data_IF_704385400569
#
_entry.id   IF_704385400569
#
_cell.length_a   1.000
_cell.length_b   1.000
_cell.length_c   1.000
_cell.angle_alpha   90.00
_cell.angle_beta   90.00
_cell.angle_gamma   90.00
#
_symmetry.space_group_name_H-M   'P 1'
#
loop_
_entity.id
_entity.type
_entity.pdbx_description
1 polymer ?
#
# COMPACT_ATOMS: atom_id res chain seq x y z
N UNK A 1 24.87 6.88 -1.36
CA UNK A 1 23.34 7.09 -1.34
C UNK A 1 22.92 6.08 -1.42
N UNK A 2 21.72 5.83 -0.19
CA UNK A 2 20.61 5.06 -0.31
C UNK A 2 20.07 5.06 -1.31
N UNK A 3 19.76 3.56 -2.12
CA UNK A 3 19.10 3.38 -3.27
C UNK A 3 17.38 3.98 -2.85
N UNK A 4 16.96 4.72 -2.93
CA UNK A 4 15.73 5.08 -2.97
C UNK A 4 14.95 4.28 -3.69
N UNK A 5 14.72 3.01 -3.52
CA UNK A 5 14.14 2.06 -4.11
C UNK A 5 12.68 2.64 -4.03
N UNK A 6 12.22 2.95 -5.44
CA UNK A 6 10.88 3.35 -5.78
C UNK A 6 10.18 2.26 -5.65
N UNK A 7 9.26 2.34 -4.00
CA UNK A 7 8.15 1.04 -3.72
C UNK A 7 9.26 -0.29 -3.31
N UNK A 8 8.87 -0.92 -2.67
CA UNK A 8 8.73 -2.05 -1.83
C UNK A 8 8.89 -3.43 -2.70
N UNK A 9 9.06 -2.88 -3.91
CA UNK A 9 8.76 -4.04 -4.67
C UNK A 9 10.12 -5.25 -4.80
N UNK A 10 9.91 -5.93 -4.54
CA UNK A 10 10.45 -7.32 -5.16
C UNK A 10 10.20 -8.33 -6.28
N UNK A 11 11.55 -8.12 -7.23
CA UNK A 11 11.39 -8.82 -8.67
C UNK A 11 11.28 -10.46 -8.40
N UNK A 12 9.98 -10.59 -8.54
CA UNK A 12 10.35 -12.40 -8.71
C UNK A 12 9.30 -13.07 -9.59
N UNK A 13 9.57 -14.34 -9.84
CA UNK A 13 8.89 -14.39 -11.23
C UNK A 13 7.62 -15.49 -10.88
N UNK A 14 7.09 -15.64 -9.51
CA UNK A 14 6.32 -16.12 -8.96
C UNK A 14 4.72 -16.02 -9.69
N UNK A 15 3.75 -17.06 -9.41
CA UNK A 15 2.53 -17.12 -9.72
C UNK A 15 1.82 -15.73 -9.38
N UNK A 16 2.05 -15.25 -8.20
CA UNK A 16 1.58 -14.00 -7.89
C UNK A 16 2.07 -12.82 -8.39
N UNK A 17 3.37 -12.40 -8.79
CA UNK A 17 3.54 -10.99 -9.38
C UNK A 17 3.08 -11.24 -10.72
N UNK A 18 2.92 -12.17 -11.70
CA UNK A 18 2.13 -12.67 -12.95
C UNK A 18 0.64 -12.37 -12.79
N UNK A 19 0.27 -11.99 -12.06
CA UNK A 19 -1.20 -11.70 -12.23
C UNK A 19 -1.67 -10.38 -12.18
N UNK A 20 -3.02 -10.04 -13.49
CA UNK A 20 -3.00 -8.88 -13.22
C UNK A 20 -3.28 -7.77 -11.80
N UNK A 21 -2.86 -6.82 -12.26
CA UNK A 21 -2.92 -5.57 -11.33
C UNK A 21 -4.39 -5.20 -10.93
N UNK A 22 -5.60 -5.20 -11.44
CA UNK A 22 -6.63 -5.23 -11.44
C UNK A 22 -7.15 -6.28 -10.02
N UNK A 23 -7.05 -7.45 -10.87
CA UNK A 23 -7.08 -8.72 -9.52
C UNK A 23 -6.63 -8.40 -8.32
N UNK A 24 -5.33 -8.33 -8.23
CA UNK A 24 -4.62 -8.05 -7.01
C UNK A 24 -4.87 -7.23 -6.10
N UNK A 25 -5.92 -5.92 -6.80
CA UNK A 25 -6.15 -4.72 -6.03
C UNK A 25 -7.61 -5.19 -5.58
N UNK A 26 -8.19 -5.94 -6.19
CA UNK A 26 -9.69 -6.24 -6.09
C UNK A 26 -9.66 -7.02 -5.21
N UNK A 27 -8.64 -7.91 -4.62
CA UNK A 27 -8.57 -9.44 -3.80
C UNK A 27 -8.04 -8.76 -2.40
N UNK A 28 -7.09 -7.71 -2.60
CA UNK A 28 -6.68 -7.18 -1.65
C UNK A 28 -8.18 -6.30 -1.13
N UNK A 29 -8.93 -5.55 -1.66
CA UNK A 29 -10.24 -4.81 -0.76
C UNK A 29 -11.45 -6.75 -0.23
N UNK A 30 -11.22 -7.27 -1.24
CA UNK A 30 -11.61 -7.90 -0.39
C UNK A 30 -11.30 -9.43 0.47
N UNK A 31 -10.17 -9.25 0.47
CA UNK A 31 -9.43 -9.56 1.89
C UNK A 31 -9.53 -8.32 3.18
N UNK A 32 -9.34 -7.39 2.83
CA UNK A 32 -9.80 -6.58 4.01
C UNK A 32 -11.07 -6.49 4.45
N UNK A 33 -12.19 -7.07 3.48
CA UNK A 33 -13.59 -6.60 4.21
C UNK A 33 -13.90 -8.32 4.76
N UNK A 34 -13.42 -9.44 4.81
CA UNK A 34 -13.13 -10.57 4.83
C UNK A 34 -12.31 -10.53 6.35
N UNK A 35 -11.02 -9.89 6.64
CA UNK A 35 -10.58 -9.69 7.92
C UNK A 35 -11.42 -8.77 9.21
N UNK A 36 -12.24 -7.79 8.33
CA UNK A 36 -13.10 -6.72 8.90
C UNK A 36 -14.43 -7.95 9.62
N UNK A 37 -15.01 -8.47 8.29
CA UNK A 37 -16.11 -9.25 9.27
C UNK A 37 -16.01 -10.40 10.04
N UNK A 38 -14.49 -10.87 10.14
CA UNK A 38 -14.25 -11.67 11.19
C UNK A 38 -14.86 -11.48 12.21
N UNK A 39 -15.62 -12.44 12.76
CA UNK A 39 -15.90 -11.94 14.44
C UNK A 39 -15.26 -12.96 15.43
N UNK A 40 -14.81 -14.33 14.98
CA UNK A 40 -14.13 -15.28 15.87
C UNK A 40 -12.50 -15.48 15.73
N UNK A 41 -11.74 -16.07 16.34
CA UNK A 41 -10.99 -16.58 16.17
C UNK A 41 -10.44 -17.20 14.65
N UNK A 42 -11.41 -18.22 14.58
CA UNK A 42 -11.30 -19.09 13.77
C UNK A 42 -11.98 -18.64 12.73
N UNK A 43 -12.39 -17.76 12.14
CA UNK A 43 -12.55 -17.06 11.18
C UNK A 43 -10.93 -15.97 10.90
N UNK A 44 -10.76 -15.30 11.95
CA UNK A 44 -9.52 -14.81 11.55
C UNK A 44 -8.39 -15.87 10.73
N UNK A 45 -8.32 -17.19 11.64
CA UNK A 45 -7.36 -17.86 11.48
C UNK A 45 -7.49 -18.40 10.03
N UNK A 46 -8.14 -18.67 9.22
CA UNK A 46 -8.84 -19.03 8.03
C UNK A 46 -8.44 -18.12 6.99
N UNK A 47 -8.28 -16.41 7.19
CA UNK A 47 -7.96 -15.10 7.05
C UNK A 47 -6.32 -15.43 6.82
N UNK A 48 -5.61 -16.29 8.18
CA UNK A 48 -4.03 -15.96 7.98
C UNK A 48 -3.85 -17.55 7.23
N UNK A 49 -4.81 -18.46 7.37
CA UNK A 49 -3.99 -19.59 6.42
C UNK A 49 -4.59 -19.25 4.65
N UNK A 50 -5.16 -18.17 4.28
CA UNK A 50 -5.45 -18.32 2.99
C UNK A 50 -4.04 -17.27 2.19
N UNK A 51 -3.57 -15.97 3.97
CA UNK A 51 -2.76 -15.38 3.45
C UNK A 51 -1.04 -16.08 3.27
N UNK A 52 -0.57 -16.78 4.37
CA UNK A 52 0.10 -17.89 4.29
C UNK A 52 0.12 -18.10 3.01
N UNK A 53 -0.96 -19.13 2.43
CA UNK A 53 -0.64 -19.43 0.88
C UNK A 53 -0.63 -19.08 -0.32
N UNK A 54 -0.49 -17.44 0.02
CA UNK A 54 -0.56 -16.13 -1.01
C UNK A 54 0.89 -16.27 -1.24
N UNK A 55 1.27 -15.72 0.41
CA UNK A 55 2.77 -15.31 0.54
C UNK A 55 3.65 -16.50 0.14
N UNK A 56 3.45 -17.66 0.25
CA UNK A 56 4.18 -19.05 0.24
C UNK A 56 4.21 -19.05 -1.56
N UNK A 57 3.33 -18.60 -2.40
CA UNK A 57 2.89 -18.91 -3.58
C UNK A 57 3.45 -17.40 -4.18
N UNK A 58 3.86 -16.20 -3.73
CA UNK A 58 4.70 -14.89 -3.99
C UNK A 58 5.86 -14.91 -4.33
N UNK A 59 6.49 -16.38 -3.65
CA UNK A 59 7.63 -16.19 -3.35
C UNK A 59 8.54 -14.99 -3.04
N UNK A 60 8.31 -14.19 -1.99
CA UNK A 60 8.46 -13.29 -1.28
C UNK A 60 9.00 -13.95 -0.21
N UNK A 61 10.32 -13.46 -0.01
CA UNK A 61 10.73 -13.69 1.63
C UNK A 61 10.12 -13.82 2.65
N UNK A 62 9.62 -14.47 3.97
CA UNK A 62 9.01 -14.18 4.62
C UNK A 62 9.21 -12.86 5.98
N UNK A 63 10.85 -12.87 5.73
CA UNK A 63 11.70 -11.76 6.35
C UNK A 63 11.23 -10.40 5.91
N UNK A 64 10.88 -10.52 4.57
CA UNK A 64 11.02 -8.83 3.87
C UNK A 64 9.23 -8.82 4.41
N UNK A 65 7.91 -9.16 4.43
CA UNK A 65 7.32 -9.16 4.92
C UNK A 65 7.10 -8.69 6.72
N UNK A 66 7.75 -9.49 7.20
CA UNK A 66 7.68 -8.79 8.60
C UNK A 66 8.53 -7.75 8.65
N UNK A 67 9.86 -7.41 8.18
CA UNK A 67 10.27 -6.10 7.88
C UNK A 67 9.00 -5.06 7.50
N UNK A 68 8.16 -4.97 6.77
CA UNK A 68 7.23 -4.37 6.29
C UNK A 68 6.66 -3.83 7.35
N UNK A 69 5.74 -4.51 8.27
CA UNK A 69 5.26 -4.50 9.68
C UNK A 69 6.01 -3.85 10.75
N UNK A 70 7.55 -4.05 11.07
CA UNK A 70 8.52 -3.26 11.88
C UNK A 70 8.08 -2.08 12.36
N UNK A 71 7.86 -1.07 10.66
CA UNK A 71 7.43 0.66 10.99
C UNK A 71 6.39 0.48 11.30
N UNK A 72 5.24 -0.44 11.84
CA UNK A 72 3.75 -0.30 12.45
C UNK A 72 4.04 -0.75 13.39
N UNK A 73 4.91 -2.06 14.03
CA UNK A 73 4.75 -2.49 15.22
C UNK A 73 4.35 -1.80 16.45
N UNK A 74 5.54 -0.20 16.56
CA UNK A 74 5.50 0.44 17.87
C UNK A 74 4.00 0.88 17.86
N UNK A 75 2.96 1.44 16.94
CA UNK A 75 1.51 1.81 16.83
C UNK A 75 0.72 0.82 17.53
N UNK A 76 0.82 -0.58 16.71
CA UNK A 76 0.60 -2.09 17.50
C UNK A 76 0.76 -2.35 18.56
N UNK A 77 1.66 -2.30 19.56
CA UNK A 77 2.37 -2.33 20.43
C UNK A 77 1.44 -0.85 21.33
N UNK A 78 1.63 -0.49 21.16
CA UNK A 78 0.57 0.72 21.75
C UNK A 78 -0.74 0.95 21.78
N UNK A 79 -1.37 0.88 20.93
CA UNK A 79 -3.03 0.39 20.51
C UNK A 79 -3.03 -1.09 21.25
N UNK A 80 -2.56 -2.03 21.35
CA UNK A 80 -2.35 -2.87 21.95
C UNK A 80 -2.73 -2.86 23.71
N UNK A 81 -1.98 -2.07 24.45
CA UNK A 81 -1.08 -1.94 25.98
C UNK A 81 -2.59 -1.06 25.80
N UNK A 82 -3.41 0.04 24.93
CA UNK A 82 -4.07 0.98 25.41
C UNK A 82 -5.59 0.31 25.69
N UNK A 83 -5.90 -0.92 24.37
CA UNK A 83 -7.28 -1.63 24.92
C UNK A 83 -7.03 -2.05 25.82
N UNK A 84 -5.47 -2.71 26.17
CA UNK A 84 -5.55 -3.73 27.20
C UNK A 84 -5.72 -2.79 28.77
N UNK A 85 -5.76 -1.62 28.90
CA UNK A 85 -6.19 -0.78 30.11
C UNK A 85 -7.47 -0.31 30.23
N UNK A 86 -7.78 0.25 28.90
CA UNK A 86 -9.10 0.86 28.38
C UNK A 86 -10.64 0.13 28.77
N UNK A 87 -10.23 -1.60 28.57
CA UNK A 87 -11.25 -2.35 27.99
C UNK A 87 -11.58 -2.58 29.45
N UNK A 88 -13.34 -2.40 29.70
CA UNK A 88 -13.44 -3.11 31.14
C UNK A 88 -14.29 -4.14 30.74
N UNK A 89 -14.13 -5.31 30.93
CA UNK A 89 -15.11 -6.27 31.21
C UNK A 89 -15.31 -7.28 32.52
N UNK A 90 -16.17 -8.13 32.02
CA UNK A 90 -16.98 -8.41 34.01
C UNK A 90 -15.94 -9.50 34.56
N UNK A 91 -14.76 -10.13 33.94
CA UNK A 91 -14.20 -11.43 34.80
C UNK A 91 -12.71 -10.63 35.06
N UNK A 92 -12.93 -10.08 35.87
CA UNK A 92 -11.14 -9.58 36.75
C UNK A 92 -10.46 -10.76 36.93
N UNK A 93 -9.39 -10.73 35.93
CA UNK A 93 -8.30 -11.89 36.38
C UNK A 93 -7.02 -11.62 36.75
N UNK A 94 -6.88 -10.10 37.47
CA UNK A 94 -5.42 -9.30 37.70
C UNK A 94 -6.38 -8.06 38.53
N UNK A 95 -6.23 -7.74 39.53
CA UNK A 95 -6.62 -5.84 40.02
C UNK A 95 -5.50 -5.51 40.39
N UNK A 96 -4.73 -4.62 40.07
CA UNK A 96 -3.64 -3.76 41.14
C UNK A 96 -4.47 -2.18 41.06
N UNK A 97 -4.61 -2.26 42.65
CA UNK A 97 -5.19 -0.41 42.90
C UNK A 97 -5.81 -0.29 41.80
N UNK A 98 -5.47 0.35 40.58
CA UNK A 98 -6.44 1.31 39.72
C UNK A 98 -6.00 0.59 37.99
N UNK A 99 -5.52 -0.44 38.00
CA UNK A 99 -5.49 -1.09 36.35
C UNK A 99 -6.05 -3.00 37.11
N UNK A 100 -6.99 -2.86 36.56
CA UNK A 100 -7.41 -4.26 36.55
C UNK A 100 -7.75 -4.52 34.48
N UNK A 101 -7.11 -6.17 34.61
CA UNK A 101 -7.10 -6.60 33.38
C UNK A 101 -8.11 -7.50 33.31
N UNK A 102 -8.98 -8.00 32.65
CA UNK A 102 -9.87 -9.04 32.55
C UNK A 102 -9.86 -9.81 31.19
N UNK A 103 -10.07 -10.83 31.17
CA UNK A 103 -9.81 -12.00 30.40
C UNK A 103 -10.83 -11.69 29.37
N UNK A 104 -12.03 -10.78 29.14
CA UNK A 104 -12.25 -10.25 27.79
C UNK A 104 -10.90 -9.30 27.48
N UNK A 105 -10.73 -8.27 28.19
CA UNK A 105 -9.66 -7.27 28.05
C UNK A 105 -8.77 -8.46 26.86
N UNK A 106 -8.58 -8.74 27.39
CA UNK A 106 -7.63 -9.76 26.71
C UNK A 106 -7.45 -10.76 25.72
N UNK A 107 -8.46 -10.75 25.39
CA UNK A 107 -9.01 -11.32 24.50
C UNK A 107 -9.48 -11.11 23.33
N UNK A 108 -10.49 -9.46 23.57
CA UNK A 108 -10.19 -9.19 22.78
C UNK A 108 -9.44 -8.07 22.27
N UNK A 109 -8.10 -7.45 22.82
CA UNK A 109 -6.87 -7.00 22.47
C UNK A 109 -6.08 -7.84 21.49
N UNK A 110 -6.08 -9.14 21.63
CA UNK A 110 -5.35 -10.22 21.64
C UNK A 110 -5.82 -10.18 19.79
N UNK A 111 -7.19 -10.25 19.80
CA UNK A 111 -8.45 -10.30 18.44
C UNK A 111 -7.64 -9.21 17.98
N UNK A 112 -7.77 -8.25 18.35
CA UNK A 112 -7.95 -6.51 17.17
C UNK A 112 -6.14 -6.37 16.75
N UNK A 113 -5.46 -7.01 17.74
CA UNK A 113 -3.56 -7.12 17.14
C UNK A 113 -3.41 -7.84 15.80
N UNK A 114 -4.22 -9.30 16.34
CA UNK A 114 -4.30 -10.27 15.35
C UNK A 114 -5.05 -9.34 13.78
N UNK A 115 -5.78 -9.03 13.89
CA UNK A 115 -6.41 -8.49 12.75
C UNK A 115 -5.71 -7.20 12.57
N UNK A 116 -5.17 -6.07 13.31
CA UNK A 116 -4.62 -5.11 12.84
C UNK A 116 -3.28 -5.63 11.68
N UNK A 117 -2.43 -6.85 12.41
CA UNK A 117 -1.66 -7.57 11.57
C UNK A 117 -1.61 -7.91 10.81
N UNK A 118 -2.82 -8.49 10.48
CA UNK A 118 -2.77 -9.79 9.34
C UNK A 118 -3.61 -8.25 7.69
N UNK A 119 -3.72 -6.92 8.71
CA UNK A 119 -4.33 -6.72 7.13
C UNK A 119 -3.31 -5.84 6.92
N UNK A 120 -2.00 -5.61 7.51
CA UNK A 120 -0.84 -4.96 7.44
C UNK A 120 0.01 -5.98 6.40
N UNK A 121 -0.22 -6.90 6.67
CA UNK A 121 0.64 -8.11 6.04
C UNK A 121 0.12 -8.08 4.83
N UNK A 122 -0.93 -7.82 4.34
CA UNK A 122 -2.54 -8.01 2.95
C UNK A 122 -1.80 -7.05 1.97
N UNK A 123 -1.88 -6.03 3.08
CA UNK A 123 -1.64 -4.38 2.37
C UNK A 123 0.32 -4.41 1.94
N UNK A 124 1.07 -5.10 2.43
CA UNK A 124 2.30 -5.10 2.22
C UNK A 124 2.37 -6.37 1.07
N UNK A 125 1.76 -7.41 0.85
CA UNK A 125 2.35 -8.26 0.12
C UNK A 125 1.75 -7.60 -1.58
N UNK A 126 0.63 -6.86 -1.63
CA UNK A 126 0.24 -6.60 -2.57
C UNK A 126 1.54 -5.04 -3.36
N UNK A 127 2.02 -4.51 -2.14
CA UNK A 127 3.17 -3.89 -2.27
C UNK A 127 4.30 -3.95 -2.64
N UNK A 128 4.89 -5.36 -2.18
CA UNK A 128 5.94 -6.21 -2.99
C UNK A 128 5.73 -7.08 -3.83
N UNK A 129 4.52 -6.92 -4.44
CA UNK A 129 4.16 -7.85 -5.78
C UNK A 129 4.11 -7.21 -6.68
N UNK A 130 3.61 -5.79 -6.34
CA UNK A 130 3.05 -5.27 -7.46
C UNK A 130 4.29 -3.82 -7.44
N UNK A 131 4.55 -3.40 -9.02
CA UNK A 131 5.28 -1.83 -9.27
C UNK A 131 4.52 -0.93 -9.18
N UNK A 132 4.76 0.15 -8.79
CA UNK A 132 3.76 1.36 -8.74
C UNK A 132 3.41 1.70 -9.92
N UNK A 133 3.72 1.42 -10.68
CA UNK A 133 3.26 1.68 -12.55
C UNK A 133 2.37 1.54 -12.61
N UNK A 134 2.31 -0.22 -12.85
CA UNK A 134 1.60 -1.62 -12.64
C UNK A 134 -0.03 -1.13 -11.80
N UNK A 135 0.09 -0.56 -10.48
CA UNK A 135 -0.99 -0.12 -10.03
C UNK A 135 -1.21 0.91 -10.52
N UNK A 136 -0.53 1.82 -10.82
CA UNK A 136 -1.28 3.27 -11.44
C UNK A 136 -2.60 2.41 -12.61
N UNK A 137 -2.01 1.60 -13.56
CA UNK A 137 -2.67 0.98 -14.33
C UNK A 137 -3.98 -0.10 -14.74
N UNK A 138 -4.10 -0.38 -13.33
CA UNK A 138 -4.67 -1.17 -12.42
C UNK A 138 -6.01 -0.10 -12.08
N UNK A 139 -5.46 0.81 -11.22
CA UNK A 139 -6.30 1.83 -10.68
C UNK A 139 -7.15 2.71 -11.85
N UNK A 140 -6.50 3.26 -13.16
CA UNK A 140 -6.73 3.56 -13.55
C UNK A 140 -8.01 2.47 -14.87
N UNK A 141 -7.95 1.38 -14.42
CA UNK A 141 -8.53 0.74 -15.40
C UNK A 141 -10.33 0.37 -14.64
N UNK A 142 -10.17 -0.36 -13.05
CA UNK A 142 -11.16 -0.02 -12.31
C UNK A 142 -11.98 1.26 -12.00
N UNK A 143 -10.88 2.49 -12.33
CA UNK A 143 -11.60 3.31 -11.91
C UNK A 143 -12.34 3.78 -13.69
N UNK A 144 -12.11 2.69 -14.71
CA UNK A 144 -13.03 2.87 -16.43
C UNK A 144 -14.56 3.45 -15.96
N UNK A 145 -15.31 2.47 -14.92
CA UNK A 145 -16.71 3.13 -15.09
C UNK A 145 -16.93 4.53 -14.80
N UNK A 146 -16.51 4.51 -14.20
CA UNK A 146 -16.30 6.15 -13.76
C UNK A 146 -16.23 7.20 -14.84
N UNK A 147 -16.22 6.90 -16.01
CA UNK A 147 -16.15 7.19 -17.33
C UNK A 147 -17.32 7.92 -17.30
N UNK A 148 -18.65 7.23 -17.34
CA UNK A 148 -19.79 7.74 -17.28
C UNK A 148 -20.38 8.79 -16.56
N UNK A 149 -20.11 9.34 -15.43
CA UNK A 149 -19.98 10.34 -14.66
C UNK A 149 -19.28 11.70 -15.24
N UNK A 150 -19.05 10.96 -16.47
CA UNK A 150 -18.11 12.26 -17.20
C UNK A 150 -16.57 12.83 -16.01
N UNK A 151 -16.01 11.42 -15.55
CA UNK A 151 -15.25 11.59 -14.69
C UNK A 151 -13.31 11.40 -15.64
N UNK A 152 -12.47 12.52 -15.40
CA UNK A 152 -11.32 12.63 -16.39
C UNK A 152 -10.70 11.34 -16.18
N UNK A 153 -11.13 10.01 -15.78
CA UNK A 153 -9.77 8.95 -15.48
C UNK A 153 -8.56 8.83 -16.26
N UNK A 154 -8.82 9.07 -17.69
CA UNK A 154 -7.23 9.04 -18.23
C UNK A 154 -6.41 10.45 -18.43
N UNK A 155 -7.09 11.32 -18.25
CA UNK A 155 -5.97 12.35 -17.39
C UNK A 155 -5.53 11.90 -16.44
N UNK A 156 -5.85 11.66 -15.24
CA UNK A 156 -5.45 11.49 -14.13
C UNK A 156 -4.40 10.41 -14.09
N UNK A 157 -4.84 9.27 -14.83
CA UNK A 157 -3.72 8.50 -15.51
C UNK A 157 -2.85 8.31 -15.96
N UNK A 158 -2.57 9.65 -16.60
CA UNK A 158 -1.77 9.94 -17.92
C UNK A 158 -0.69 10.90 -16.62
N UNK A 159 -1.13 11.67 -15.92
CA UNK A 159 -0.86 12.55 -14.84
C UNK A 159 -0.01 11.38 -13.97
N UNK A 160 -0.76 10.69 -13.27
CA UNK A 160 -0.25 9.56 -12.47
C UNK A 160 1.43 8.70 -13.27
N UNK A 161 1.46 8.58 -14.90
CA UNK A 161 2.01 7.53 -15.39
C UNK A 161 3.24 8.66 -15.11
N UNK A 162 3.16 10.06 -15.68
CA UNK A 162 4.42 10.63 -15.91
C UNK A 162 5.02 11.13 -14.67
N UNK A 163 3.96 11.65 -13.52
CA UNK A 163 4.76 11.85 -12.08
C UNK A 163 5.23 10.70 -11.86
N UNK A 164 5.20 9.53 -11.57
CA UNK A 164 5.49 8.31 -11.05
C UNK A 164 7.00 8.03 -12.11
N UNK A 165 7.22 9.06 -13.61
CA UNK A 165 8.66 8.25 -14.08
C UNK A 165 9.07 9.33 -13.65
N UNK A 166 8.41 10.50 -13.50
CA UNK A 166 9.78 11.76 -13.08
C UNK A 166 10.58 11.80 -11.60
N UNK A 167 9.52 11.37 -10.43
CA UNK A 167 10.07 11.02 -9.49
C UNK A 167 11.90 10.31 -9.40
N UNK A 168 11.77 9.22 -10.06
CA UNK A 168 12.67 9.04 -9.95
C UNK A 168 14.07 9.80 -10.37
N UNK A 169 13.72 10.72 -11.70
CA UNK A 169 14.54 11.68 -11.98
C UNK A 169 14.48 12.93 -11.19
N UNK A 170 13.85 13.74 -10.94
CA UNK A 170 13.69 14.28 -9.82
C UNK A 170 14.56 14.15 -8.61
N UNK A 171 14.67 13.19 -7.87
CA UNK A 171 16.00 12.42 -6.49
C UNK A 171 16.66 12.81 -7.27
N UNK A 172 17.44 12.07 -8.35
CA UNK A 172 18.39 12.00 -8.97
C UNK A 172 18.94 13.68 -9.17
N UNK A 173 17.91 14.59 -9.52
CA UNK A 173 18.77 15.91 -9.56
C UNK A 173 18.75 16.50 -8.43
N UNK A 174 18.13 15.96 -7.55
CA UNK A 174 18.00 16.80 -6.28
C UNK A 174 19.41 16.24 -5.25
N UNK A 175 19.91 14.78 -5.44
CA UNK A 175 21.23 14.77 -5.29
C UNK A 175 22.32 15.19 -5.40
N UNK A 176 21.68 15.70 -6.87
CA UNK A 176 22.92 15.96 -7.58
C UNK A 176 23.33 18.04 -7.50
N UNK A 177 22.11 18.29 -7.33
CA UNK A 177 21.92 19.83 -6.46
C UNK A 177 22.68 19.90 -5.03
N UNK A 178 22.13 18.92 -4.15
CA UNK A 178 22.48 18.76 -2.71
C UNK A 178 23.66 18.77 -2.80
N UNK A 179 24.67 17.92 -3.77
CA UNK A 179 26.24 17.46 -3.56
C UNK A 179 26.85 18.60 -4.40
N UNK A 180 26.03 19.10 -4.75
CA UNK A 180 26.70 20.67 -5.78
C UNK A 180 27.22 21.84 -4.18
N UNK A 181 25.68 21.78 -3.59
CA UNK A 181 25.26 22.89 -2.74
C UNK A 181 26.28 22.56 -1.38
N UNK A 182 26.44 20.86 -0.92
CA UNK A 182 27.59 20.67 0.11
C UNK A 182 29.05 21.15 -0.13
N UNK A 183 29.50 21.25 -1.93
CA UNK A 183 30.61 21.79 -2.29
C UNK A 183 30.94 23.33 -1.84
N UNK A 184 29.67 24.02 -2.41
CA UNK A 184 29.62 25.33 -1.60
C UNK A 184 29.38 25.95 -0.55
N UNK A 185 29.93 24.87 0.52
CA UNK A 185 29.75 24.74 1.92
C UNK A 185 28.34 25.17 2.52
N UNK A 186 27.68 24.90 2.14
CA UNK A 186 25.82 24.51 2.49
C UNK A 186 25.85 23.55 3.37
N UNK A 187 25.65 23.74 4.86
CA UNK A 187 25.42 22.85 5.48
C UNK A 187 23.75 22.52 5.85
N UNK A 188 23.67 21.17 5.82
CA UNK A 188 22.15 20.52 5.76
C UNK A 188 22.15 20.18 7.16
N UNK A 189 23.01 19.57 8.00
CA UNK A 189 22.92 18.77 8.86
C UNK A 189 22.69 19.33 10.18
N UNK A 190 24.02 20.68 10.46
CA UNK A 190 23.88 21.24 11.31
C UNK A 190 22.98 22.20 11.97
N UNK A 191 22.76 22.86 12.89
CA UNK A 191 22.03 23.99 13.01
C UNK A 191 20.43 23.88 13.43
N UNK A 192 19.70 24.97 13.82
CA UNK A 192 18.50 25.27 14.05
C UNK A 192 17.86 24.87 13.06
N UNK A 193 16.31 24.85 13.43
CA UNK A 193 15.25 24.38 12.30
C UNK A 193 15.01 25.18 11.14
N UNK A 194 15.39 26.81 11.47
CA UNK A 194 15.08 27.46 10.77
C UNK A 194 16.16 27.57 9.77
N UNK A 195 17.53 27.42 10.26
CA UNK A 195 18.75 27.36 9.43
C UNK A 195 18.82 26.43 8.44
N UNK A 196 18.53 24.95 8.58
CA UNK A 196 17.90 23.90 8.08
C UNK A 196 17.02 24.03 6.85
N UNK A 197 16.16 24.97 7.14
CA UNK A 197 14.85 25.20 6.24
C UNK A 197 15.57 26.68 5.42
N UNK A 198 16.18 27.53 6.08
CA UNK A 198 16.98 28.50 4.70
C UNK A 198 18.00 27.52 3.80
N UNK A 199 18.85 26.46 4.30
CA UNK A 199 19.70 25.56 3.41
C UNK A 199 19.06 25.10 2.75
N UNK A 200 17.90 24.34 2.82
CA UNK A 200 16.89 23.79 1.88
C UNK A 200 16.49 24.55 0.46
N UNK A 201 16.51 25.89 0.59
CA UNK A 201 15.80 27.05 -0.28
C UNK A 201 16.95 26.95 -1.85
N UNK A 202 18.18 26.92 -1.52
CA UNK A 202 19.25 26.64 -2.55
C UNK A 202 19.06 25.62 -3.42
N UNK A 203 18.45 24.96 -2.74
CA UNK A 203 18.65 23.31 -3.80
C UNK A 203 16.77 23.17 -4.12
N UNK A 204 15.71 24.03 -3.81
CA UNK A 204 14.37 24.01 -3.93
C UNK A 204 14.45 24.30 -5.22
N UNK A 205 14.93 26.34 -5.44
CA UNK A 205 14.57 26.93 -6.73
C UNK A 205 15.48 26.24 -7.98
N UNK A 206 16.36 25.59 -7.75
CA UNK A 206 16.50 25.04 -9.17
C UNK A 206 16.20 23.54 -9.45
N UNK A 207 15.84 23.46 -8.38
CA UNK A 207 14.95 21.80 -9.00
C UNK A 207 13.81 22.35 -9.49
N UNK A 208 13.18 23.35 -9.05
CA UNK A 208 12.05 23.88 -9.57
C UNK A 208 11.94 24.30 -10.82
N UNK A 209 12.85 25.43 -10.96
CA UNK A 209 13.29 25.46 -12.23
C UNK A 209 13.31 24.52 -13.17
N UNK A 210 14.65 23.46 -13.00
CA UNK A 210 14.38 22.29 -13.65
C UNK A 210 12.84 21.12 -13.94
N UNK A 211 12.21 21.50 -12.98
CA UNK A 211 10.87 20.42 -13.32
C UNK A 211 10.31 21.17 -14.08
N UNK A 212 10.13 22.78 -13.87
CA UNK A 212 9.27 23.42 -14.83
C UNK A 212 9.80 23.12 -16.78
N UNK A 213 10.89 23.40 -16.63
CA UNK A 213 11.91 23.16 -17.86
C UNK A 213 11.58 21.81 -18.53
N UNK A 214 11.80 20.38 -17.85
CA UNK A 214 11.27 19.52 -18.26
C UNK A 214 9.68 19.34 -18.60
N UNK A 215 8.82 20.02 -17.70
CA UNK A 215 7.16 20.04 -18.28
C UNK A 215 7.42 20.73 -19.58
N UNK A 216 7.63 21.37 -19.94
CA UNK A 216 8.02 22.56 -21.32
C UNK A 216 8.39 21.36 -22.03
N UNK A 217 9.57 20.75 -22.13
CA UNK A 217 10.03 20.04 -23.13
C UNK A 217 9.50 18.38 -23.24
N UNK A 218 8.63 18.05 -22.40
CA UNK A 218 7.34 17.46 -22.72
C UNK A 218 6.41 18.12 -22.84
N UNK A 219 6.08 18.72 -23.09
CA UNK A 219 4.40 19.45 -23.50
C UNK A 219 4.98 19.47 -24.90
N UNK A 220 6.20 20.08 -25.13
CA UNK A 220 6.86 20.15 -26.82
C UNK A 220 7.04 18.58 -27.61
N UNK A 221 7.28 17.63 -27.03
CA UNK A 221 7.63 16.40 -27.32
C UNK A 221 6.29 15.38 -27.53
N UNK A 222 5.20 16.23 -27.00
CA UNK A 222 3.79 15.41 -27.06
C UNK A 222 2.96 16.14 -27.88
N UNK A 223 3.14 17.50 -28.58
CA UNK A 223 2.32 18.30 -29.58
C UNK A 223 3.45 17.27 -30.76
N UNK A 224 4.61 17.31 -31.19
CA UNK A 224 5.65 17.06 -31.93
C UNK A 224 4.94 15.30 -32.35
N UNK A 225 4.23 14.69 -31.60
CA UNK A 225 3.55 13.51 -31.60
C UNK A 225 2.05 13.78 -32.13
N UNK A 226 1.51 14.57 -31.72
CA UNK A 226 0.28 15.15 -32.01
C UNK A 226 -0.92 14.50 -31.37
N UNK A 227 -0.38 15.02 -30.34
CA UNK A 227 -1.27 14.53 -28.69
C UNK A 227 -2.61 15.72 -28.50
N UNK A 228 -3.62 15.21 -28.96
CA UNK A 228 -4.53 15.82 -28.92
C UNK A 228 -5.55 15.44 -27.70
N UNK A 229 -5.13 15.16 -26.80
CA UNK A 229 -6.11 15.33 -25.79
C UNK A 229 -7.76 14.46 -26.16
N UNK A 230 -7.86 13.68 -27.31
CA UNK A 230 -8.87 13.15 -27.71
C UNK A 230 -9.73 12.09 -26.82
N UNK A 231 -10.50 11.93 -26.77
CA UNK A 231 -11.51 10.88 -25.81
C UNK A 231 -10.97 10.01 -26.54
N UNK A 232 -10.92 9.18 -27.71
CA UNK A 232 -10.87 8.23 -28.30
C UNK A 232 -9.34 7.78 -28.26
N UNK A 233 -8.74 6.73 -27.69
CA UNK A 233 -7.43 6.42 -27.57
C UNK A 233 -7.13 5.07 -27.63
N UNK A 234 -6.37 4.43 -27.86
CA UNK A 234 -6.33 2.59 -27.82
C UNK A 234 -4.86 3.03 -27.07
N UNK A 235 -5.05 1.53 -25.98
CA UNK A 235 -3.38 1.46 -25.12
C UNK A 235 -2.87 0.72 -25.92
N UNK A 236 -1.32 0.70 -25.43
CA UNK A 236 -0.91 -0.03 -26.43
C UNK A 236 -0.39 -1.11 -25.88
N UNK A 237 -0.10 -1.19 -24.41
CA UNK A 237 -0.67 -2.40 -23.42
C UNK A 237 -1.66 -2.19 -22.92
N UNK A 238 -2.33 -3.89 -23.16
CA UNK A 238 -3.48 -3.90 -22.85
C UNK A 238 -3.37 -5.00 -21.58
N UNK A 239 -4.34 -4.80 -20.74
CA UNK A 239 -4.05 -5.81 -19.51
C UNK A 239 -5.00 -6.60 -20.26
N UNK A 240 -4.72 -7.98 -19.97
CA UNK A 240 -5.15 -9.26 -20.28
C UNK A 240 -5.52 -10.48 -19.14
N UNK A 241 -6.82 -10.35 -18.83
CA UNK A 241 -7.33 -11.38 -18.54
C UNK A 241 -6.71 -13.03 -18.40
N UNK A 242 -5.67 -13.27 -17.16
CA UNK A 242 -5.41 -15.12 -17.59
C UNK A 242 -6.28 -15.71 -16.91
N UNK A 243 -5.76 -17.08 -17.31
CA UNK A 243 -6.46 -18.13 -15.81
C UNK A 243 -5.94 -18.00 -14.60
N UNK A 244 -4.83 -17.70 -13.98
CA UNK A 244 -4.62 -17.08 -12.92
C UNK A 244 -5.47 -16.04 -12.02
N UNK A 245 -6.04 -14.78 -12.94
CA UNK A 245 -6.62 -13.82 -12.14
C UNK A 245 -8.09 -15.03 -11.93
N UNK A 246 -8.33 -15.38 -12.66
CA UNK A 246 -9.72 -16.61 -12.59
C UNK A 246 -9.80 -17.43 -10.94
N UNK A 247 -8.58 -18.06 -10.82
CA UNK A 247 -8.02 -19.18 -9.29
C UNK A 247 -8.58 -17.32 -8.09
N UNK A 248 -7.73 -16.34 -8.60
CA UNK A 248 -7.75 -15.39 -7.39
C UNK A 248 -9.16 -15.23 -7.16
N UNK A 249 -9.51 -14.57 -8.31
CA UNK A 249 -11.09 -14.35 -7.93
C UNK A 249 -12.45 -15.62 -7.45
N UNK A 250 -12.01 -16.81 -7.66
CA UNK A 250 -12.82 -17.82 -7.11
C UNK A 250 -11.84 -17.92 -5.71
N UNK A 251 -10.37 -17.87 -5.43
CA UNK A 251 -10.43 -18.13 -3.98
C UNK A 251 -11.12 -16.84 -3.04
N UNK A 252 -10.83 -15.57 -3.47
CA UNK A 252 -11.36 -14.21 -2.80
C UNK A 252 -12.65 -14.53 -2.52
N UNK A 253 -14.15 -14.89 -3.42
CA UNK A 253 -15.08 -15.54 -3.38
C UNK A 253 -15.44 -16.71 -2.70
N UNK A 254 -14.81 -17.36 -2.53
CA UNK A 254 -14.47 -18.58 -1.78
C UNK A 254 -14.48 -18.46 -0.22
N UNK A 255 -13.68 -16.99 0.05
CA UNK A 255 -12.63 -16.67 1.16
C UNK A 255 -13.90 -15.96 2.06
N UNK A 256 -15.06 -14.70 1.11
CA UNK A 256 -15.66 -13.88 1.72
C UNK A 256 -16.74 -14.63 2.23
N UNK A 257 -17.62 -15.85 1.34
CA UNK A 257 -18.61 -16.58 1.33
C UNK A 257 -18.15 -17.93 2.68
N UNK A 258 -16.79 -18.40 2.75
CA UNK A 258 -16.63 -19.07 4.11
C UNK A 258 -16.75 -18.45 5.25
N UNK A 259 -16.02 -16.87 5.27
CA UNK A 259 -16.43 -16.24 6.81
C UNK A 259 -17.55 -15.65 6.68
N UNK A 260 -18.72 -15.25 5.57
CA UNK A 260 -20.02 -15.18 6.13
C UNK A 260 -20.97 -16.32 6.70
N UNK A 261 -20.72 -17.46 6.27
CA UNK A 261 -21.19 -18.64 6.51
C UNK A 261 -20.46 -18.98 8.20
N UNK A 262 -19.38 -18.98 8.08
CA UNK A 262 -19.16 -19.07 9.87
C UNK A 262 -19.35 -17.86 10.69
N UNK A 263 -19.25 -16.13 10.43
CA UNK A 263 -19.95 -15.57 11.22
C UNK A 263 -21.59 -15.72 11.54
N UNK A 264 -22.44 -16.86 10.34
CA UNK A 264 -23.72 -16.79 10.38
C UNK A 264 -23.87 -18.06 11.43
N UNK A 265 -23.54 -19.37 11.25
CA UNK A 265 -23.13 -20.65 12.55
C UNK A 265 -22.78 -19.89 13.59
N UNK A 266 -21.59 -19.25 14.04
CA UNK A 266 -21.35 -19.03 15.26
C UNK A 266 -22.13 -17.50 15.81
N UNK A 267 -23.18 -17.11 14.92
CA UNK A 267 -23.80 -15.92 15.38
C UNK A 267 -25.59 -17.15 16.08
N UNK A 268 -25.49 -18.63 15.37
CA UNK A 268 -26.58 -19.29 15.62
C UNK A 268 -26.29 -20.19 16.58
N UNK A 269 -25.16 -20.46 17.43
CA UNK A 269 -24.68 -20.73 18.88
C UNK A 269 -24.52 -20.36 19.96
N UNK A 270 -24.93 -18.59 19.82
CA UNK A 270 -25.02 -17.75 21.04
C UNK A 270 -26.30 -17.40 21.40
#
# INVERSE_FOLDING_TARGET
MRDVAFGQYYPSKSFVHRMDPRVKILFLIVYIVAVFLSANFYALGACAAIFVLIAIFSGVPFYKLLRSVKAIVFLLVFMTVLNLFFYQGETVWWSWKFITITKEAVYYTAFLAARLFLLVLGSSLLTLTTTPVSLADGVESLLSPLKIIRFPVHELALIMSIALRFIPILTDETGRIMNAQKARGTDFETGGLIKRVKAIVPVLVPLLISAFRRADELGDAMDARCYSGSKVRTKYKKLTFGWRDFIAALVGVGLLTGIILLRIYTATLI
#
